data_IF_581213203070
#
_entry.id   IF_581213203070
#
_cell.length_a   1.000
_cell.length_b   1.000
_cell.length_c   1.000
_cell.angle_alpha   90.00
_cell.angle_beta   90.00
_cell.angle_gamma   90.00
#
_symmetry.space_group_name_H-M   'P 1'
#
loop_
_entity.id
_entity.type
_entity.pdbx_description
1 polymer ?
#
# COMPACT_ATOMS: atom_id res chain seq x y z
N UNK A 1 -9.44 2.51 -26.11
CA UNK A 1 -10.39 3.70 -26.07
C UNK A 1 -11.42 3.87 -24.32
N UNK A 2 -10.50 4.35 -23.46
CA UNK A 2 -11.24 4.14 -22.26
C UNK A 2 -10.81 5.58 -21.28
N UNK A 3 -11.75 6.33 -21.20
CA UNK A 3 -11.93 7.87 -20.76
C UNK A 3 -11.73 7.19 -19.64
N UNK A 4 -11.25 7.86 -18.58
CA UNK A 4 -11.00 8.24 -16.88
C UNK A 4 -11.04 9.91 -17.63
N UNK A 5 -12.35 10.30 -17.54
CA UNK A 5 -12.78 11.58 -17.36
C UNK A 5 -12.54 11.95 -15.58
N UNK A 6 -11.74 12.46 -14.98
CA UNK A 6 -11.65 12.91 -14.18
C UNK A 6 -11.42 14.79 -13.54
N UNK A 7 -12.49 14.84 -13.05
CA UNK A 7 -12.87 16.29 -13.04
C UNK A 7 -11.91 16.89 -13.09
N UNK A 8 -12.02 18.34 -13.73
CA UNK A 8 -11.84 20.00 -13.96
C UNK A 8 -10.89 20.14 -12.30
N UNK A 9 -10.03 20.32 -11.95
CA UNK A 9 -9.05 21.00 -11.53
C UNK A 9 -7.55 20.96 -12.02
N UNK A 10 -7.42 22.12 -12.98
CA UNK A 10 -6.05 21.39 -13.84
C UNK A 10 -4.83 21.51 -13.80
N UNK A 11 -4.84 22.17 -12.38
CA UNK A 11 -3.25 22.88 -11.41
C UNK A 11 -2.67 21.94 -10.62
N UNK A 12 -3.23 20.94 -9.84
CA UNK A 12 -2.79 20.00 -8.91
C UNK A 12 -2.35 18.78 -8.97
N UNK A 13 -1.87 18.44 -10.43
CA UNK A 13 -1.65 16.70 -10.50
C UNK A 13 0.05 17.12 -10.93
N UNK A 14 0.57 16.17 -10.79
CA UNK A 14 2.05 16.07 -10.97
C UNK A 14 2.12 14.71 -11.69
N UNK A 15 2.51 14.18 -13.23
CA UNK A 15 2.59 13.27 -13.76
C UNK A 15 3.94 13.07 -14.00
N UNK A 16 3.87 11.42 -14.18
CA UNK A 16 5.62 10.77 -14.12
C UNK A 16 6.21 11.70 -15.61
N UNK A 17 5.75 11.80 -16.44
CA UNK A 17 6.75 12.83 -17.97
C UNK A 17 7.39 13.87 -17.39
N UNK A 18 6.95 14.56 -16.32
CA UNK A 18 7.23 15.37 -16.09
C UNK A 18 8.33 15.44 -14.57
N UNK A 19 8.25 14.26 -14.19
CA UNK A 19 9.68 13.63 -13.30
C UNK A 19 10.83 13.27 -14.07
N UNK A 20 10.53 12.60 -15.51
CA UNK A 20 11.21 12.35 -16.42
C UNK A 20 12.17 13.48 -16.86
N UNK A 21 11.22 14.47 -17.69
CA UNK A 21 11.33 16.08 -17.80
C UNK A 21 12.50 16.51 -16.68
N UNK A 22 12.38 16.70 -15.78
CA UNK A 22 13.21 17.59 -14.46
C UNK A 22 14.16 16.71 -14.07
N UNK A 23 14.18 15.00 -13.83
CA UNK A 23 15.20 14.20 -14.08
C UNK A 23 16.39 14.20 -15.26
N UNK A 24 16.12 14.04 -16.42
CA UNK A 24 16.87 14.38 -17.44
C UNK A 24 17.24 16.07 -17.87
N UNK A 25 16.41 17.16 -17.57
CA UNK A 25 17.32 18.61 -17.32
C UNK A 25 17.84 18.86 -16.05
N UNK A 26 17.89 18.27 -14.87
CA UNK A 26 18.81 17.74 -13.82
C UNK A 26 20.37 17.33 -14.40
N UNK A 27 20.40 16.53 -15.10
CA UNK A 27 21.71 15.66 -15.55
C UNK A 27 22.29 16.55 -16.83
N UNK A 28 21.32 16.95 -17.70
CA UNK A 28 21.86 17.58 -18.97
C UNK A 28 21.34 18.88 -19.48
N UNK A 29 22.45 19.62 -19.09
CA UNK A 29 22.52 21.07 -18.50
C UNK A 29 22.81 21.95 -19.73
N UNK A 30 22.91 21.13 -21.00
CA UNK A 30 22.70 21.90 -22.88
C UNK A 30 21.65 21.96 -22.51
N UNK A 31 20.92 20.75 -22.84
CA UNK A 31 19.42 20.41 -23.21
C UNK A 31 19.18 21.49 -21.75
N UNK A 32 18.70 21.67 -20.98
CA UNK A 32 18.08 22.49 -20.49
C UNK A 32 18.28 24.05 -20.67
N UNK A 33 19.10 24.69 -21.01
CA UNK A 33 19.62 26.12 -21.96
C UNK A 33 19.09 26.17 -22.97
N UNK A 34 19.32 25.32 -23.82
CA UNK A 34 18.83 24.84 -25.03
C UNK A 34 16.96 25.19 -25.19
N UNK A 35 16.35 24.51 -24.27
CA UNK A 35 15.16 24.45 -24.17
C UNK A 35 14.43 25.90 -23.39
N UNK A 36 15.12 26.30 -22.47
CA UNK A 36 15.23 27.74 -22.35
C UNK A 36 15.42 29.04 -23.38
N UNK A 37 16.24 28.49 -24.09
CA UNK A 37 17.02 29.98 -25.08
C UNK A 37 15.01 29.41 -26.05
N UNK A 38 14.74 28.75 -26.44
CA UNK A 38 13.91 28.38 -27.01
C UNK A 38 12.89 28.65 -26.60
N UNK A 39 11.93 28.68 -25.27
CA UNK A 39 11.32 28.94 -24.31
C UNK A 39 10.87 30.16 -24.03
N UNK A 40 12.06 30.76 -24.10
CA UNK A 40 12.11 32.21 -23.05
C UNK A 40 12.67 33.79 -23.74
N UNK A 41 13.41 33.20 -25.09
CA UNK A 41 14.55 34.20 -25.81
C UNK A 41 13.30 33.73 -27.18
N UNK A 42 12.84 33.53 -27.46
CA UNK A 42 12.24 33.68 -29.11
C UNK A 42 11.04 34.82 -29.12
N UNK A 43 10.99 35.33 -30.09
CA UNK A 43 9.92 36.28 -30.87
C UNK A 43 8.67 36.21 -30.84
N UNK A 44 8.47 35.04 -30.76
CA UNK A 44 6.58 34.19 -30.72
C UNK A 44 6.02 33.06 -30.28
N UNK A 45 4.92 34.12 -29.72
CA UNK A 45 4.35 33.06 -28.96
C UNK A 45 3.55 31.79 -29.10
N UNK A 46 3.96 31.61 -30.55
CA UNK A 46 3.56 30.27 -30.80
C UNK A 46 4.57 29.24 -31.19
N UNK A 47 4.48 28.19 -29.99
CA UNK A 47 4.52 27.12 -30.35
C UNK A 47 5.89 26.19 -30.81
N UNK A 48 7.35 25.74 -29.98
CA UNK A 48 7.45 25.28 -30.45
C UNK A 48 7.16 24.01 -30.84
N UNK A 49 6.99 23.09 -32.24
CA UNK A 49 6.50 22.49 -33.19
C UNK A 49 6.78 21.27 -32.36
N UNK A 50 5.64 20.24 -31.93
CA UNK A 50 6.11 19.13 -30.97
C UNK A 50 6.90 18.05 -32.01
N UNK A 51 6.74 18.05 -32.91
CA UNK A 51 7.49 18.05 -34.67
C UNK A 51 8.76 17.80 -34.77
N UNK A 52 9.19 18.65 -34.01
CA UNK A 52 11.05 18.94 -33.80
C UNK A 52 11.55 18.56 -32.83
N UNK A 53 10.87 17.77 -31.82
CA UNK A 53 11.30 17.21 -30.50
C UNK A 53 11.42 15.95 -31.10
N UNK A 54 12.97 15.20 -30.42
CA UNK A 54 13.38 14.31 -30.66
C UNK A 54 12.14 13.29 -30.10
N UNK A 55 11.89 12.21 -30.86
CA UNK A 55 11.35 10.57 -30.16
C UNK A 55 11.81 10.22 -28.47
N UNK A 56 13.07 10.27 -28.24
CA UNK A 56 13.64 10.49 -27.17
C UNK A 56 13.41 11.27 -26.21
N UNK A 57 12.89 12.19 -26.13
CA UNK A 57 12.49 13.77 -25.57
C UNK A 57 10.59 13.82 -25.81
N UNK A 58 10.53 12.37 -25.69
CA UNK A 58 8.93 12.43 -25.90
C UNK A 58 7.83 12.82 -24.91
N UNK A 59 8.30 13.16 -23.40
CA UNK A 59 8.15 13.68 -22.17
C UNK A 59 8.14 15.24 -21.95
N UNK A 60 8.96 15.70 -23.05
CA UNK A 60 8.79 17.62 -23.17
C UNK A 60 8.13 17.65 -23.90
N UNK A 61 7.53 17.01 -24.99
CA UNK A 61 6.47 17.49 -25.99
C UNK A 61 4.92 17.34 -25.23
N UNK A 62 4.82 16.16 -24.21
CA UNK A 62 4.11 15.78 -23.50
C UNK A 62 3.92 17.07 -22.66
N UNK A 63 4.88 17.53 -22.07
CA UNK A 63 4.67 18.45 -21.19
C UNK A 63 4.65 19.79 -21.75
N UNK A 64 4.97 19.99 -22.77
CA UNK A 64 4.85 21.41 -23.79
C UNK A 64 3.23 21.52 -24.09
N UNK A 65 2.22 20.57 -24.68
CA UNK A 65 1.51 20.12 -25.04
C UNK A 65 0.14 20.18 -23.81
N UNK A 66 0.61 19.52 -22.50
CA UNK A 66 -0.67 19.66 -21.25
C UNK A 66 -0.02 20.43 -20.18
N UNK A 67 1.07 20.77 -20.65
CA UNK A 67 1.40 21.68 -19.34
C UNK A 67 2.53 23.03 -19.54
N UNK A 68 2.29 23.65 -20.64
CA UNK A 68 3.46 24.81 -20.84
C UNK A 68 3.40 25.79 -19.90
N UNK A 69 2.29 26.43 -20.25
CA UNK A 69 2.23 27.44 -19.09
C UNK A 69 2.79 27.10 -17.19
N UNK A 70 2.91 26.42 -16.98
CA UNK A 70 3.43 25.54 -15.55
C UNK A 70 4.78 25.87 -15.94
N UNK A 71 5.69 24.86 -16.59
CA UNK A 71 6.76 24.48 -17.09
C UNK A 71 7.37 26.10 -17.35
N UNK A 72 6.59 26.79 -18.26
CA UNK A 72 7.39 27.86 -18.52
C UNK A 72 7.55 29.18 -17.83
N UNK A 73 6.50 29.05 -16.73
CA UNK A 73 6.45 29.89 -15.74
C UNK A 73 7.75 29.67 -14.89
N UNK A 74 7.97 27.96 -14.05
CA UNK A 74 8.87 28.07 -13.41
C UNK A 74 10.04 27.89 -14.10
N UNK A 75 10.49 27.95 -15.60
CA UNK A 75 11.86 28.09 -16.23
C UNK A 75 11.76 30.06 -15.84
N UNK A 76 10.89 30.60 -16.35
CA UNK A 76 10.85 32.34 -15.95
C UNK A 76 11.52 31.72 -14.72
N UNK A 77 10.95 31.77 -13.70
CA UNK A 77 10.83 32.19 -12.59
C UNK A 77 12.67 31.58 -12.04
N UNK A 78 12.94 29.86 -12.23
CA UNK A 78 14.14 29.98 -11.81
C UNK A 78 15.71 30.85 -12.56
N UNK A 79 15.52 31.26 -13.61
CA UNK A 79 16.23 32.02 -14.49
C UNK A 79 16.20 33.43 -14.10
N UNK A 80 15.35 34.19 -13.58
CA UNK A 80 14.79 35.80 -13.59
C UNK A 80 15.55 36.26 -12.28
N UNK A 81 16.02 35.49 -11.19
CA UNK A 81 16.87 35.90 -10.12
C UNK A 81 18.19 35.20 -9.34
N UNK A 82 19.04 35.78 -9.44
CA UNK A 82 20.73 35.35 -8.38
C UNK A 82 19.66 34.57 -7.48
N UNK A 83 19.46 33.48 -7.14
CA UNK A 83 18.88 33.13 -5.86
C UNK A 83 20.11 32.51 -5.17
N UNK A 84 20.49 32.50 -3.99
CA UNK A 84 21.48 31.46 -2.73
C UNK A 84 21.01 30.25 -3.60
N UNK A 85 21.24 28.88 -4.14
CA UNK A 85 21.10 28.14 -4.41
C UNK A 85 21.05 27.54 -3.06
N UNK A 86 20.28 26.79 -2.19
CA UNK A 86 20.19 25.70 -0.93
C UNK A 86 21.23 24.87 -1.60
N UNK A 87 22.07 24.25 -0.75
CA UNK A 87 23.13 22.91 -0.48
C UNK A 87 22.35 22.27 -0.89
N UNK A 88 22.12 21.23 -2.11
CA UNK A 88 21.46 19.84 -2.20
C UNK A 88 19.83 20.22 -2.71
N UNK A 89 19.70 21.49 -3.15
CA UNK A 89 18.07 21.25 -4.35
C UNK A 89 18.50 21.03 -5.56
N UNK A 90 17.54 19.79 -5.77
CA UNK A 90 17.40 19.19 -7.59
C UNK A 90 16.25 20.21 -8.18
N UNK A 91 16.48 20.08 -9.04
CA UNK A 91 15.51 20.83 -10.07
C UNK A 91 14.04 20.39 -9.89
N UNK A 92 13.86 18.93 -9.53
CA UNK A 92 12.55 18.53 -8.57
C UNK A 92 12.20 18.94 -7.35
N UNK A 93 13.32 18.92 -6.54
CA UNK A 93 12.72 19.81 -5.34
C UNK A 93 12.07 20.97 -5.67
N UNK A 94 13.05 21.89 -6.51
CA UNK A 94 12.49 23.24 -6.69
C UNK A 94 10.96 23.40 -7.04
N UNK A 95 10.96 22.47 -8.31
CA UNK A 95 9.62 21.94 -9.02
C UNK A 95 8.46 21.71 -7.87
N UNK A 96 8.66 20.68 -7.59
CA UNK A 96 7.60 20.49 -6.19
C UNK A 96 7.80 21.29 -5.19
N UNK A 97 8.59 22.03 -4.65
CA UNK A 97 8.18 22.79 -3.79
C UNK A 97 7.31 24.12 -3.56
N UNK A 98 7.42 24.19 -5.20
CA UNK A 98 6.91 25.97 -5.79
C UNK A 98 5.24 25.36 -6.13
N UNK A 99 4.74 23.97 -6.15
CA UNK A 99 3.59 23.53 -6.53
C UNK A 99 2.88 23.14 -5.41
N UNK A 100 1.57 23.68 -5.11
CA UNK A 100 1.21 22.67 -4.57
C UNK A 100 -0.01 21.50 -4.84
N UNK A 101 1.21 20.44 -4.94
CA UNK A 101 0.20 18.96 -5.57
C UNK A 101 -0.60 18.58 -4.77
N UNK A 102 -1.88 17.85 -5.12
CA UNK A 102 -3.02 17.29 -4.27
C UNK A 102 -2.66 15.62 -5.00
N UNK A 103 -2.23 15.18 -6.34
CA UNK A 103 -2.28 14.45 -6.98
C UNK A 103 -0.81 14.02 -7.70
N UNK A 104 -0.29 12.61 -7.48
CA UNK A 104 1.10 12.41 -7.75
C UNK A 104 0.98 11.35 -8.85
N UNK A 105 0.63 11.09 -10.04
CA UNK A 105 0.46 9.92 -10.82
C UNK A 105 2.20 9.45 -11.43
N UNK A 106 2.48 8.21 -11.02
CA UNK A 106 3.74 8.27 -11.40
C UNK A 106 4.14 6.42 -11.75
N UNK A 107 2.88 6.55 -12.68
CA UNK A 107 2.56 4.85 -13.11
C UNK A 107 4.21 4.77 -13.93
N UNK A 108 3.83 3.51 -13.84
CA UNK A 108 5.01 2.34 -15.38
C UNK A 108 6.64 3.67 -15.46
N UNK A 109 6.98 4.30 -14.53
CA UNK A 109 7.99 5.29 -14.68
C UNK A 109 9.26 4.27 -14.12
N UNK A 110 8.99 3.34 -13.19
CA UNK A 110 10.26 2.72 -12.34
C UNK A 110 10.51 1.39 -12.93
N UNK A 111 10.54 1.18 -14.66
CA UNK A 111 10.62 -0.49 -15.00
C UNK A 111 11.93 -0.59 -15.43
N UNK A 112 12.38 0.58 -15.78
CA UNK A 112 13.79 0.15 -16.84
C UNK A 112 14.83 1.42 -16.41
N UNK A 113 15.87 0.90 -15.63
CA UNK A 113 17.03 1.69 -16.37
C UNK A 113 17.32 3.12 -15.33
N UNK A 114 17.18 3.25 -14.29
CA UNK A 114 17.97 3.78 -13.13
C UNK A 114 17.27 3.12 -12.02
N UNK A 115 18.27 2.72 -11.05
CA UNK A 115 18.25 2.11 -9.71
C UNK A 115 16.86 1.56 -8.80
N UNK A 116 15.88 1.72 -9.70
CA UNK A 116 14.18 1.02 -8.96
C UNK A 116 14.25 2.15 -8.13
N UNK A 117 14.44 3.18 -7.55
CA UNK A 117 14.24 4.41 -6.51
C UNK A 117 13.48 5.18 -6.84
N UNK A 118 12.85 5.60 -5.46
CA UNK A 118 11.87 6.58 -5.70
C UNK A 118 12.68 7.52 -5.07
N UNK A 119 12.99 9.28 -5.78
CA UNK A 119 13.11 9.93 -5.34
C UNK A 119 12.56 10.21 -3.76
N UNK A 120 13.44 10.79 -3.09
CA UNK A 120 12.95 11.20 -1.91
C UNK A 120 12.35 12.34 -1.35
N UNK A 121 12.38 13.26 -2.70
CA UNK A 121 11.92 14.41 -3.52
C UNK A 121 10.57 14.43 -2.73
N UNK A 122 9.83 13.41 -3.51
CA UNK A 122 8.60 12.93 -4.10
C UNK A 122 7.68 13.10 -2.44
N UNK A 123 8.30 12.66 -1.47
CA UNK A 123 7.16 12.42 0.03
C UNK A 123 7.62 13.90 0.48
N UNK A 124 8.27 14.33 0.48
CA UNK A 124 8.85 16.17 0.92
C UNK A 124 6.99 16.76 0.61
N UNK A 125 6.22 16.18 -0.60
CA UNK A 125 5.03 16.60 -0.84
C UNK A 125 3.73 16.66 0.05
N UNK A 126 3.73 17.41 1.07
CA UNK A 126 2.77 17.40 2.44
C UNK A 126 1.24 17.51 2.09
N UNK A 127 1.04 17.85 0.68
CA UNK A 127 -0.31 18.50 0.61
C UNK A 127 -0.77 17.31 -0.05
N UNK A 128 -0.02 16.15 -0.69
CA UNK A 128 -0.36 15.52 -1.38
C UNK A 128 -1.65 14.27 -0.79
N UNK A 129 -2.79 14.17 -1.64
CA UNK A 129 -3.67 13.32 -1.07
C UNK A 129 -3.91 12.01 -1.72
N UNK A 130 -2.97 11.97 -3.18
CA UNK A 130 -3.46 10.76 -3.74
C UNK A 130 -1.63 10.19 -4.38
N UNK A 131 -1.74 9.31 -4.15
CA UNK A 131 -0.13 9.25 -4.56
C UNK A 131 -0.30 7.52 -5.41
N UNK A 132 0.19 7.65 -7.04
CA UNK A 132 -0.28 6.63 -7.73
C UNK A 132 1.17 5.86 -7.90
N UNK A 133 1.82 4.77 -7.49
CA UNK A 133 3.12 4.64 -8.35
C UNK A 133 2.74 2.76 -9.02
N UNK A 134 1.83 3.00 -9.36
CA UNK A 134 1.20 1.35 -9.93
C UNK A 134 2.25 1.17 -11.37
N UNK A 135 2.30 -0.61 -11.52
CA UNK A 135 2.70 -1.23 -12.64
C UNK A 135 4.40 -0.44 -12.55
N UNK A 136 4.98 -0.31 -11.41
CA UNK A 136 6.32 -0.37 -11.64
C UNK A 136 7.24 -1.77 -11.08
N UNK A 137 8.57 -1.64 -10.83
CA UNK A 137 9.33 -2.76 -10.44
C UNK A 137 10.06 -2.69 -9.06
N UNK A 138 8.95 -1.55 -8.13
CA UNK A 138 9.10 -1.17 -6.62
C UNK A 138 9.33 -2.28 -6.34
N UNK A 139 10.73 -2.74 -4.94
CA UNK A 139 10.99 -3.31 -4.06
C UNK A 139 10.67 -3.19 -2.95
N UNK A 140 11.28 -1.69 -2.65
CA UNK A 140 10.59 -1.10 -1.68
C UNK A 140 10.06 0.33 -1.63
N UNK A 141 9.34 0.85 -0.24
CA UNK A 141 8.73 1.82 -0.63
C UNK A 141 9.52 3.20 0.59
N UNK A 142 10.53 4.05 0.20
CA UNK A 142 11.32 4.46 1.05
C UNK A 142 10.48 4.91 2.23
N UNK A 143 11.21 5.01 3.74
CA UNK A 143 9.85 5.72 4.78
C UNK A 143 9.93 7.09 4.50
N UNK A 144 10.72 7.81 4.04
CA UNK A 144 10.20 9.06 3.50
C UNK A 144 8.22 9.39 3.70
N UNK A 145 7.61 7.98 2.92
CA UNK A 145 6.31 8.31 2.61
C UNK A 145 5.79 8.62 4.11
N UNK A 146 6.44 8.08 5.20
CA UNK A 146 5.80 9.35 6.49
C UNK A 146 5.53 10.76 6.57
N UNK A 147 6.22 11.44 6.05
CA UNK A 147 6.14 12.88 5.69
C UNK A 147 4.90 12.91 4.96
N UNK A 148 4.29 12.11 4.32
CA UNK A 148 3.20 12.66 3.33
C UNK A 148 1.53 12.21 4.50
N UNK A 149 1.59 13.36 5.18
CA UNK A 149 0.57 13.39 6.28
C UNK A 149 -0.77 13.66 5.92
N UNK A 150 -1.26 14.23 4.42
CA UNK A 150 -2.03 14.11 4.05
C UNK A 150 -2.64 13.08 3.21
N UNK A 151 -1.74 12.26 2.76
CA UNK A 151 -1.87 11.13 2.16
C UNK A 151 -3.44 10.42 2.72
N UNK A 152 -4.58 10.27 1.23
CA UNK A 152 -5.80 9.68 1.76
C UNK A 152 -6.04 8.11 0.83
N UNK A 153 -4.93 8.08 -0.42
CA UNK A 153 -5.12 7.08 -1.24
C UNK A 153 -3.48 6.57 -1.71
N UNK A 154 -3.48 5.41 -1.52
CA UNK A 154 -1.70 4.84 -2.02
C UNK A 154 -2.08 3.72 -3.39
N UNK A 155 -1.24 3.68 -4.35
CA UNK A 155 -1.72 2.89 -5.05
C UNK A 155 -0.06 2.14 -5.52
N UNK A 156 -0.56 1.10 -5.34
CA UNK A 156 1.28 -0.06 -5.32
C UNK A 156 0.93 -0.91 -6.20
N UNK A 157 -0.02 -1.03 -6.52
CA UNK A 157 -1.06 -2.44 -7.58
C UNK A 157 0.29 -2.92 -8.69
N UNK A 158 0.46 -4.21 -9.28
CA UNK A 158 1.33 -4.37 -9.73
C UNK A 158 3.21 -3.80 -9.49
N UNK A 159 3.70 -4.61 -8.41
CA UNK A 159 5.20 -3.90 -8.23
C UNK A 159 5.75 -5.30 -7.16
N UNK A 160 7.11 -4.63 -7.05
CA UNK A 160 7.43 -6.58 -6.29
C UNK A 160 8.14 -6.14 -4.57
N UNK A 161 6.98 -6.24 -4.29
CA UNK A 161 6.91 -5.27 -2.63
C UNK A 161 6.92 -6.62 -1.78
N UNK A 162 7.95 -7.12 -1.17
CA UNK A 162 7.63 -7.89 0.00
C UNK A 162 7.17 -7.27 1.25
N UNK A 163 6.98 -8.04 2.34
CA UNK A 163 6.54 -8.08 3.54
C UNK A 163 7.47 -6.46 4.25
N UNK A 164 8.74 -6.88 4.38
CA UNK A 164 9.37 -5.23 5.02
C UNK A 164 9.90 -4.52 4.15
N UNK A 165 9.35 -4.53 2.47
CA UNK A 165 9.40 -3.22 1.71
C UNK A 165 8.75 -2.08 1.97
N UNK A 166 7.67 -2.55 2.79
CA UNK A 166 6.45 -1.54 3.35
C UNK A 166 7.02 -1.26 4.80
N UNK A 167 7.48 0.56 4.41
CA UNK A 167 7.95 0.49 5.74
C UNK A 167 7.11 1.20 7.24
N UNK A 168 7.56 0.68 7.90
CA UNK A 168 6.84 1.04 9.38
C UNK A 168 5.91 2.56 9.42
N UNK A 169 6.63 3.21 9.14
CA UNK A 169 6.39 5.09 8.79
C UNK A 169 5.01 5.54 8.24
N UNK A 170 4.47 4.33 7.09
CA UNK A 170 3.05 4.33 6.75
C UNK A 170 2.13 4.99 7.63
N UNK A 171 2.12 4.01 8.78
CA UNK A 171 1.53 4.81 10.11
C UNK A 171 1.31 6.24 10.39
N UNK A 172 2.57 7.05 9.60
CA UNK A 172 2.36 8.33 9.90
C UNK A 172 1.74 9.07 8.83
N UNK A 173 1.34 8.63 7.74
CA UNK A 173 0.13 8.99 6.64
C UNK A 173 -1.30 8.82 7.41
N UNK A 174 -1.83 9.37 8.93
CA UNK A 174 -2.79 9.57 9.50
C UNK A 174 -4.55 9.48 9.27
N UNK A 175 -4.39 10.15 7.71
CA UNK A 175 -5.47 10.19 6.51
C UNK A 175 -5.37 9.03 5.62
N UNK A 176 -4.75 7.94 5.77
CA UNK A 176 -4.93 6.80 4.86
C UNK A 176 -5.87 6.23 5.01
N UNK A 177 -6.76 6.23 4.17
CA UNK A 177 -8.27 5.69 3.57
C UNK A 177 -8.19 4.19 3.14
N UNK A 178 -7.40 4.11 2.26
CA UNK A 178 -7.53 3.10 0.85
C UNK A 178 -5.88 2.95 0.45
N UNK A 179 -5.58 1.69 0.63
CA UNK A 179 -4.08 1.24 0.01
C UNK A 179 -4.47 0.09 -0.65
N UNK A 180 -3.88 0.09 -1.86
CA UNK A 180 -3.71 -1.05 -2.99
C UNK A 180 -2.80 -1.46 -3.21
N UNK A 181 -2.54 -2.33 -2.60
CA UNK A 181 -1.15 -3.54 -2.99
C UNK A 181 -1.31 -4.51 -3.59
N UNK A 182 -2.09 -5.22 -5.17
CA UNK A 182 -2.78 -6.00 -5.79
C UNK A 182 -1.41 -6.37 -6.52
N UNK A 183 -1.26 -7.82 -6.72
CA UNK A 183 -0.13 -8.34 -7.69
C UNK A 183 1.43 -7.68 -7.31
N UNK A 184 1.72 -7.95 -5.44
CA UNK A 184 2.90 -7.73 -4.92
C UNK A 184 3.41 -9.21 -4.83
N UNK A 185 4.75 -9.12 -3.87
CA UNK A 185 5.22 -10.31 -3.36
C UNK A 185 4.53 -10.72 -2.15
N UNK A 186 3.55 -10.00 -1.33
CA UNK A 186 3.60 -10.41 -0.29
C UNK A 186 2.71 -11.43 0.23
N UNK A 187 3.40 -12.19 1.50
CA UNK A 187 2.94 -13.37 2.50
C UNK A 187 2.13 -13.38 2.95
N UNK A 188 1.88 -11.89 3.71
CA UNK A 188 1.14 -11.41 4.93
C UNK A 188 1.01 -9.99 4.50
N UNK A 189 -0.14 -8.96 5.67
CA UNK A 189 -0.29 -7.87 5.38
C UNK A 189 1.11 -7.48 6.76
N UNK A 190 1.57 -6.30 6.54
CA UNK A 190 2.30 -5.90 7.85
C UNK A 190 1.07 -5.20 8.75
N UNK A 191 1.90 -6.02 10.48
CA UNK A 191 0.96 -5.51 11.19
C UNK A 191 0.57 -4.33 11.73
N UNK A 192 2.06 -3.58 11.28
CA UNK A 192 0.88 -2.05 11.93
C UNK A 192 0.43 -1.73 10.87
N UNK A 193 -0.25 -2.02 10.14
CA UNK A 193 -1.43 -1.58 9.28
C UNK A 193 -2.80 -1.65 10.47
N UNK A 194 -2.66 -2.52 11.21
CA UNK A 194 -3.88 -2.95 12.02
C UNK A 194 -3.85 -1.58 13.33
N UNK A 195 -3.30 -1.01 13.30
CA UNK A 195 -2.93 0.12 14.21
C UNK A 195 -3.12 1.62 13.33
N UNK A 196 -3.43 1.51 11.95
CA UNK A 196 -4.02 3.00 11.19
C UNK A 196 -5.18 3.06 11.61
N UNK A 197 -5.78 4.23 12.21
CA UNK A 197 -6.99 4.63 12.73
C UNK A 197 -8.30 4.77 11.20
N UNK A 198 -7.51 5.68 10.52
CA UNK A 198 -8.15 5.92 9.21
C UNK A 198 -8.16 4.85 8.63
N UNK A 199 -7.69 3.37 8.58
CA UNK A 199 -7.19 2.36 7.35
C UNK A 199 -8.44 2.03 6.90
N UNK A 200 -9.30 2.32 5.83
CA UNK A 200 -10.89 1.16 6.09
C UNK A 200 -10.55 0.09 4.60
N UNK A 201 -9.59 0.51 3.76
CA UNK A 201 -9.62 -0.54 2.78
C UNK A 201 -8.32 -1.41 2.01
N UNK A 202 -8.05 -2.08 1.95
CA UNK A 202 -6.64 -2.90 1.76
C UNK A 202 -6.96 -4.17 0.88
N UNK A 203 -6.50 -3.31 -0.30
CA UNK A 203 -6.80 -4.78 -1.55
C UNK A 203 -5.02 -4.89 -1.70
N UNK A 204 -5.17 -6.61 -1.65
CA UNK A 204 -3.82 -7.66 -1.92
C UNK A 204 -4.28 -8.60 -2.95
N UNK A 205 -5.39 -8.69 -3.89
CA UNK A 205 -5.40 -9.71 -4.55
C UNK A 205 -4.52 -9.85 -5.47
N UNK A 206 -3.81 -11.71 -5.99
CA UNK A 206 -2.79 -11.47 -6.87
C UNK A 206 -1.38 -11.56 -6.06
N UNK A 207 -1.31 -11.38 -4.76
CA UNK A 207 -0.24 -11.06 -3.70
C UNK A 207 0.59 -13.20 -4.46
N UNK A 208 1.68 -13.07 -3.26
CA UNK A 208 1.99 -14.28 -3.26
C UNK A 208 0.81 -14.71 -1.79
N UNK A 209 -0.20 -15.55 -2.19
CA UNK A 209 -0.79 -17.13 -2.16
C UNK A 209 -2.27 -17.06 -2.17
N UNK A 210 -2.22 -18.44 -2.43
CA UNK A 210 -3.41 -19.11 -2.38
C UNK A 210 -3.62 -21.00 -1.72
N UNK A 211 -2.92 -21.29 -1.82
CA UNK A 211 -2.39 -22.49 -1.29
C UNK A 211 -1.13 -23.02 -0.98
N UNK A 212 -0.18 -22.27 -0.25
CA UNK A 212 0.50 -23.55 0.10
C UNK A 212 0.57 -23.66 1.63
N UNK A 213 0.55 -25.37 1.78
CA UNK A 213 0.03 -26.39 3.06
C UNK A 213 0.69 -25.29 4.17
N UNK A 214 1.66 -24.64 4.21
CA UNK A 214 2.26 -23.70 5.76
C UNK A 214 1.47 -22.33 5.73
N UNK A 215 0.20 -22.43 5.33
CA UNK A 215 -0.60 -21.38 5.68
C UNK A 215 -1.69 -21.89 6.20
N UNK A 216 -2.44 -23.10 6.47
CA UNK A 216 -3.00 -23.52 6.99
C UNK A 216 -2.81 -23.97 8.21
N UNK A 217 -1.06 -24.52 8.28
CA UNK A 217 -0.39 -24.87 9.41
C UNK A 217 -0.68 -23.12 10.63
N UNK A 218 -0.18 -22.27 9.97
CA UNK A 218 -0.41 -21.04 10.77
C UNK A 218 -1.87 -20.62 11.13
N UNK A 219 -2.97 -21.03 10.51
CA UNK A 219 -3.93 -20.74 10.85
C UNK A 219 -4.74 -22.00 11.73
N UNK A 220 -4.54 -23.22 11.94
CA UNK A 220 -5.28 -24.28 12.88
C UNK A 220 -3.92 -24.76 13.81
N UNK A 221 -2.66 -24.74 13.89
CA UNK A 221 -1.64 -24.77 14.58
C UNK A 221 -1.45 -23.69 15.32
N UNK A 222 -2.08 -23.44 16.50
CA UNK A 222 -1.47 -22.07 17.42
C UNK A 222 0.22 -22.01 17.96
N UNK A 223 0.47 -23.26 17.54
CA UNK A 223 2.01 -23.16 17.68
C UNK A 223 3.02 -22.80 16.77
N UNK A 224 2.69 -22.17 15.53
CA UNK A 224 3.34 -22.23 14.80
C UNK A 224 3.42 -20.91 14.08
N UNK A 225 2.29 -19.90 15.05
CA UNK A 225 2.28 -18.32 14.95
C UNK A 225 3.12 -17.68 15.48
N UNK A 226 4.66 -17.89 16.40
CA UNK A 226 5.59 -17.33 16.52
C UNK A 226 6.30 -18.53 16.37
N UNK A 227 7.26 -17.25 15.33
CA UNK A 227 8.61 -18.30 14.56
C UNK A 227 9.85 -17.37 14.75
N UNK A 228 10.63 -18.45 15.86
CA UNK A 228 11.99 -17.89 15.78
C UNK A 228 12.86 -17.38 14.19
N UNK A 229 13.50 -16.20 13.90
CA UNK A 229 14.08 -15.60 13.07
C UNK A 229 15.37 -15.54 13.07
N UNK A 230 16.33 -15.89 12.26
CA UNK A 230 17.45 -15.61 12.61
C UNK A 230 18.25 -13.86 12.45
N UNK A 231 19.03 -13.83 12.48
CA UNK A 231 19.33 -12.21 12.06
C UNK A 231 19.61 -12.06 10.58
N UNK A 232 19.13 -10.89 9.54
CA UNK A 232 20.17 -11.11 8.38
C UNK A 232 21.96 -11.42 8.56
N UNK A 233 22.20 -12.45 7.74
CA UNK A 233 23.99 -12.50 7.92
C UNK A 233 24.05 -11.51 6.62
N UNK A 234 24.64 -10.68 6.96
CA UNK A 234 25.57 -9.78 5.85
C UNK A 234 26.87 -10.35 5.93
N UNK A 235 27.16 -11.27 4.55
CA UNK A 235 28.42 -11.36 4.43
C UNK A 235 29.46 -10.80 3.46
N UNK A 236 29.09 -9.86 3.05
CA UNK A 236 29.55 -8.53 2.35
C UNK A 236 29.45 -7.40 4.01
N UNK A 237 29.38 -7.35 4.70
CA UNK A 237 28.99 -6.72 5.71
C UNK A 237 30.56 -6.75 6.01
N UNK A 238 31.41 -5.84 6.57
CA UNK A 238 32.79 -5.72 6.99
C UNK A 238 32.26 -6.19 8.45
N UNK A 239 32.89 -7.19 9.28
CA UNK A 239 32.92 -7.52 10.61
C UNK A 239 32.59 -6.35 11.21
N UNK A 240 31.97 -5.88 12.26
CA UNK A 240 31.44 -4.43 12.93
C UNK A 240 32.55 -4.09 13.82
N UNK A 241 33.61 -4.11 13.49
CA UNK A 241 34.87 -4.14 14.49
C UNK A 241 34.70 -2.56 14.85
N UNK A 242 34.05 -1.56 14.75
CA UNK A 242 33.97 -0.12 15.27
C UNK A 242 32.45 -0.14 16.01
N UNK A 243 32.51 0.79 17.01
CA UNK A 243 30.98 1.04 18.15
C UNK A 243 29.73 1.66 17.33
N UNK A 244 28.65 1.94 17.45
CA UNK A 244 27.86 2.41 16.32
C UNK A 244 27.75 4.08 17.38
N UNK A 245 27.58 4.51 15.68
CA UNK A 245 28.18 5.85 16.36
C UNK A 245 26.71 6.53 17.09
N UNK A 246 26.64 8.03 17.87
CA UNK A 246 25.76 8.50 18.69
C UNK A 246 24.77 8.93 17.48
N UNK A 247 25.00 9.21 16.62
CA UNK A 247 24.02 9.35 15.55
C UNK A 247 23.23 8.22 15.67
N UNK A 248 23.37 6.73 15.38
CA UNK A 248 23.05 5.62 15.05
C UNK A 248 22.05 5.36 16.60
N UNK A 249 22.92 5.28 17.74
CA UNK A 249 22.05 5.43 19.32
C UNK A 249 20.54 6.34 19.00
N UNK A 250 20.84 7.73 18.72
CA UNK A 250 19.62 8.48 18.64
C UNK A 250 18.77 8.25 17.60
N UNK A 251 19.48 7.74 16.49
CA UNK A 251 18.20 7.02 15.20
C UNK A 251 17.40 5.77 15.96
N UNK A 252 18.67 4.81 16.32
CA UNK A 252 17.31 3.69 17.39
C UNK A 252 16.28 4.33 18.18
N UNK A 253 16.83 5.14 19.01
CA UNK A 253 16.23 5.71 20.31
C UNK A 253 14.28 6.48 19.47
N UNK A 254 14.92 6.95 18.37
CA UNK A 254 13.49 7.69 18.29
C UNK A 254 13.06 6.61 17.28
N UNK A 255 13.60 5.21 16.77
CA UNK A 255 12.68 4.69 16.06
C UNK A 255 11.89 4.09 17.00
N UNK A 256 12.80 3.84 18.24
CA UNK A 256 11.97 2.89 19.23
C UNK A 256 11.11 3.82 19.67
N UNK A 257 10.12 4.69 19.85
CA UNK A 257 9.26 5.28 20.46
C UNK A 257 8.00 5.29 19.35
N UNK A 258 8.31 4.88 17.61
CA UNK A 258 7.15 4.44 16.86
C UNK A 258 5.90 6.13 16.63
N UNK A 259 6.76 6.86 17.27
CA UNK A 259 6.37 8.09 17.25
C UNK A 259 6.61 8.68 15.63
N UNK A 260 6.08 9.71 14.70
CA UNK A 260 6.37 10.86 14.01
C UNK A 260 7.16 11.78 13.79
N UNK A 261 8.07 10.87 14.02
CA UNK A 261 9.45 11.92 14.34
C UNK A 261 9.84 12.89 13.11
N UNK A 262 9.06 13.00 12.21
CA UNK A 262 9.14 14.23 10.94
C UNK A 262 8.65 14.96 11.23
N UNK A 263 7.60 15.11 12.11
CA UNK A 263 6.79 16.52 13.01
C UNK A 263 7.28 16.35 13.90
N UNK A 264 7.83 16.05 14.52
CA UNK A 264 8.47 16.35 15.75
C UNK A 264 9.74 17.54 15.84
N UNK A 265 9.66 18.23 16.30
CA UNK A 265 10.54 19.68 16.31
C UNK A 265 12.00 19.50 17.12
N UNK A 266 12.30 18.70 17.85
CA UNK A 266 13.42 18.50 18.67
C UNK A 266 14.29 17.63 18.01
N UNK A 267 13.23 16.76 17.10
CA UNK A 267 14.38 15.53 16.30
C UNK A 267 15.02 16.60 14.71
N UNK A 268 16.60 17.05 15.21
CA UNK A 268 17.06 17.44 13.67
C UNK A 268 16.83 17.29 12.60
N UNK A 269 16.68 17.82 12.42
CA UNK A 269 16.45 17.47 10.30
C UNK A 269 17.37 16.88 9.84
N UNK A 270 19.13 16.72 10.11
CA UNK A 270 19.71 15.96 9.92
C UNK A 270 19.42 14.42 10.24
N UNK A 271 18.99 14.60 11.57
CA UNK A 271 18.99 13.38 12.10
C UNK A 271 17.91 12.52 11.78
N UNK A 272 16.88 13.35 11.02
CA UNK A 272 15.58 12.78 10.15
C UNK A 272 15.89 12.15 8.91
N UNK A 273 16.84 12.78 7.99
CA UNK A 273 17.02 12.21 7.02
C UNK A 273 18.07 10.70 7.33
N UNK A 274 19.18 10.93 8.47
CA UNK A 274 19.79 9.45 8.83
C UNK A 274 18.90 8.74 8.76
N UNK A 275 17.72 9.11 9.41
CA UNK A 275 16.73 7.91 10.13
C UNK A 275 16.35 7.22 8.96
N UNK A 276 16.13 8.11 8.12
CA UNK A 276 15.57 7.59 6.99
C UNK A 276 16.57 6.79 6.15
N UNK A 277 17.69 7.25 5.74
CA UNK A 277 18.78 6.29 4.79
C UNK A 277 18.73 5.05 6.02
N UNK A 278 19.10 4.95 6.70
CA UNK A 278 19.58 3.47 7.75
C UNK A 278 17.83 2.67 8.03
N UNK A 279 17.02 3.37 7.84
CA UNK A 279 15.40 2.47 8.35
C UNK A 279 15.64 1.12 8.29
N UNK A 280 16.02 0.75 6.80
CA UNK A 280 16.22 -0.59 6.59
C UNK A 280 17.00 -1.92 7.12
N UNK A 281 18.11 -1.18 7.90
CA UNK A 281 18.65 -1.65 8.76
C UNK A 281 18.49 -1.87 10.22
N UNK A 282 16.71 -1.65 10.78
CA UNK A 282 16.50 -2.01 12.05
C UNK A 282 14.92 -2.74 11.42
N UNK A 283 14.66 -3.90 12.45
CA UNK A 283 13.45 -4.34 13.10
C UNK A 283 12.96 -3.61 14.28
N UNK A 284 11.55 -3.32 14.27
CA UNK A 284 10.78 -2.60 14.87
C UNK A 284 9.81 -3.44 15.78
N UNK A 285 10.22 -3.22 17.14
CA UNK A 285 9.22 -4.91 17.67
C UNK A 285 7.46 -4.13 17.70
N UNK A 286 6.84 -5.12 17.52
CA UNK A 286 5.26 -4.99 16.97
C UNK A 286 4.49 -4.47 18.24
N UNK A 287 5.21 -4.82 19.89
CA UNK A 287 4.68 -4.82 20.93
C UNK A 287 5.58 -3.81 21.67
N UNK A 288 6.69 -3.74 21.98
CA UNK A 288 7.56 -2.77 23.11
C UNK A 288 8.03 -1.91 22.28
N UNK A 289 8.98 -0.64 22.94
CA UNK A 289 9.80 0.08 22.31
C UNK A 289 10.91 -0.01 22.29
N UNK A 290 11.04 -0.65 21.31
CA UNK A 290 12.39 -1.70 21.04
C UNK A 290 12.53 -1.51 19.25
N UNK A 291 13.72 -1.02 19.06
CA UNK A 291 14.23 -0.99 17.66
C UNK A 291 15.27 -1.80 17.99
N UNK A 292 15.81 -2.90 16.78
CA UNK A 292 16.98 -3.35 17.21
C UNK A 292 17.38 -3.46 15.03
N UNK A 293 18.85 -3.68 15.14
CA UNK A 293 19.53 -4.24 14.19
C UNK A 293 18.47 -5.26 13.37
N UNK A 294 18.44 -5.24 12.28
CA UNK A 294 18.26 -6.15 11.31
C UNK A 294 18.72 -7.89 11.29
N UNK A 295 20.49 -7.17 11.66
CA UNK A 295 21.15 -8.66 12.11
C UNK A 295 20.91 -9.25 13.43
N UNK A 296 20.30 -9.06 14.42
CA UNK A 296 20.13 -9.54 15.13
C UNK A 296 18.78 -10.32 15.48
N UNK A 297 19.33 -11.50 16.26
CA UNK A 297 17.97 -12.57 15.99
C UNK A 297 16.33 -11.73 17.01
N UNK A 298 14.93 -12.57 16.56
CA UNK A 298 13.75 -12.06 16.88
C UNK A 298 12.96 -13.35 16.56
N UNK A 299 11.97 -12.59 16.58
CA UNK A 299 10.42 -13.58 16.24
C UNK A 299 9.39 -12.72 14.99
N UNK A 300 9.12 -14.02 14.26
CA UNK A 300 8.14 -13.69 13.28
C UNK A 300 6.71 -14.29 13.80
N UNK A 301 6.13 -13.14 14.36
CA UNK A 301 4.82 -13.39 14.85
C UNK A 301 3.75 -13.04 13.62
N UNK A 302 2.71 -13.96 13.24
CA UNK A 302 1.38 -14.03 12.61
C UNK A 302 0.53 -13.85 13.22
N UNK A 303 -0.71 -13.01 12.99
CA UNK A 303 -1.86 -12.82 13.61
C UNK A 303 -2.91 -12.94 12.58
N UNK A 304 -4.11 -12.71 12.73
CA UNK A 304 -5.28 -12.87 11.53
C UNK A 304 -6.51 -12.06 11.84
N UNK A 305 -6.89 -11.26 10.97
CA UNK A 305 -8.12 -10.62 11.47
C UNK A 305 -9.20 -11.40 10.40
N UNK A 306 -10.34 -11.26 11.36
CA UNK A 306 -11.59 -11.97 10.91
C UNK A 306 -11.91 -13.45 10.86
N UNK A 307 -12.75 -13.79 11.59
CA UNK A 307 -13.24 -15.32 11.98
C UNK A 307 -13.70 -15.98 10.50
N UNK A 308 -13.45 -17.35 10.44
CA UNK A 308 -13.00 -17.91 8.83
C UNK A 308 -14.72 -17.75 8.57
N UNK A 309 -15.25 -17.10 7.24
CA UNK A 309 -15.91 -18.12 6.31
C UNK A 309 -15.32 -18.49 4.43
N UNK A 310 -14.75 -19.07 4.24
CA UNK A 310 -14.65 -19.25 2.67
C UNK A 310 -12.89 -18.66 2.43
N UNK A 311 -12.54 -19.17 2.07
CA UNK A 311 -10.91 -19.13 1.15
C UNK A 311 -10.27 -17.83 1.65
N UNK A 312 -10.55 -16.81 2.82
CA UNK A 312 -9.18 -15.98 2.89
C UNK A 312 -9.27 -15.13 4.20
N UNK A 313 -8.75 -16.17 5.47
CA UNK A 313 -7.94 -15.13 6.56
C UNK A 313 -6.83 -14.40 6.28
N UNK A 314 -6.84 -13.05 6.21
CA UNK A 314 -5.82 -12.33 5.83
C UNK A 314 -5.01 -12.25 7.03
N UNK A 315 -3.96 -12.88 6.51
CA UNK A 315 -2.58 -12.24 7.54
C UNK A 315 -2.06 -11.50 7.73
N UNK A 316 -1.90 -11.21 8.91
CA UNK A 316 -0.66 -9.75 9.31
C UNK A 316 0.26 -10.36 9.73
N UNK A 317 2.10 -9.74 9.49
CA UNK A 317 3.01 -10.21 9.64
C UNK A 317 3.55 -9.55 10.63
N UNK A 318 3.94 -9.23 12.06
CA UNK A 318 5.08 -8.57 13.03
C UNK A 318 6.16 -9.30 13.05
N UNK A 319 7.00 -8.41 13.43
CA UNK A 319 8.47 -8.49 14.01
C UNK A 319 8.60 -8.79 15.58
N UNK A 320 9.09 -9.52 16.61
CA UNK A 320 9.28 -8.84 17.99
C UNK A 320 10.39 -9.55 18.64
N UNK A 321 10.90 -8.34 19.37
CA UNK A 321 12.29 -8.35 19.81
C UNK A 321 12.60 -9.58 20.28
N UNK A 322 11.78 -10.37 21.39
CA UNK A 322 11.76 -11.57 22.24
C UNK A 322 10.53 -12.26 22.62
N UNK A 323 10.59 -13.77 23.14
CA UNK A 323 9.40 -14.51 22.81
C UNK A 323 8.56 -13.95 23.80
N UNK A 324 8.67 -13.12 24.69
CA UNK A 324 7.25 -12.28 25.74
C UNK A 324 6.49 -11.40 24.28
N UNK A 325 7.27 -10.65 24.25
CA UNK A 325 6.92 -9.52 23.15
C UNK A 325 6.45 -10.27 21.80
N UNK A 326 6.40 -11.88 21.56
CA UNK A 326 5.66 -12.34 20.79
C UNK A 326 4.39 -13.02 21.08
N UNK A 327 4.22 -13.08 22.26
CA UNK A 327 3.31 -13.58 22.95
C UNK A 327 2.17 -12.96 23.04
N UNK A 328 2.58 -11.62 23.61
CA UNK A 328 2.23 -10.67 23.99
C UNK A 328 1.24 -9.54 22.87
N UNK A 329 1.60 -10.28 21.61
CA UNK A 329 0.82 -9.93 19.99
C UNK A 329 0.13 -11.02 19.52
N UNK A 330 0.41 -12.24 19.82
CA UNK A 330 -0.03 -13.61 19.36
C UNK A 330 -1.55 -13.81 20.12
N UNK A 331 -1.61 -14.23 21.27
CA UNK A 331 -1.88 -14.21 22.47
C UNK A 331 -3.27 -13.22 22.38
N UNK A 332 -3.08 -11.96 22.40
CA UNK A 332 -4.58 -11.60 22.47
C UNK A 332 -5.46 -11.18 20.94
N UNK A 333 -4.58 -11.26 19.72
CA UNK A 333 -5.20 -11.43 18.65
C UNK A 333 -5.64 -13.15 18.01
N UNK A 334 -5.20 -14.26 18.70
CA UNK A 334 -5.57 -15.13 18.66
C UNK A 334 -7.16 -15.40 19.83
N UNK A 335 -7.12 -14.94 20.79
CA UNK A 335 -7.97 -14.39 21.46
C UNK A 335 -9.50 -14.02 20.93
N UNK A 336 -9.22 -12.95 20.33
CA UNK A 336 -10.25 -12.32 19.68
C UNK A 336 -10.36 -12.74 18.35
N UNK A 337 -9.58 -13.40 17.76
CA UNK A 337 -9.90 -14.35 16.42
C UNK A 337 -11.00 -15.19 16.73
N UNK A 338 -10.43 -15.88 17.98
CA UNK A 338 -11.92 -17.09 18.57
C UNK A 338 -13.20 -16.92 18.96
N UNK A 339 -13.06 -15.76 19.97
CA UNK A 339 -14.06 -15.31 20.11
C UNK A 339 -14.75 -14.69 19.06
N UNK A 340 -14.53 -13.99 17.74
CA UNK A 340 -15.20 -13.61 16.82
C UNK A 340 -15.85 -15.01 16.21
N UNK A 341 -15.31 -16.01 16.14
CA UNK A 341 -15.52 -17.09 15.69
C UNK A 341 -16.77 -17.29 16.04
N UNK A 342 -16.67 -17.51 17.31
CA UNK A 342 -17.68 -17.94 18.41
C UNK A 342 -18.97 -17.33 18.23
N UNK A 343 -18.68 -15.86 17.89
CA UNK A 343 -20.08 -14.86 17.48
C UNK A 343 -20.54 -15.10 16.34
N UNK A 344 -20.03 -15.26 15.42
CA UNK A 344 -20.29 -15.84 13.85
C UNK A 344 -21.21 -17.07 13.58
N UNK A 345 -20.53 -18.46 14.95
CA UNK A 345 -20.88 -19.08 15.11
C UNK A 345 -22.61 -19.32 15.66
N UNK A 346 -22.47 -18.55 16.81
CA UNK A 346 -24.36 -18.28 17.36
C UNK A 346 -24.71 -17.63 16.21
N UNK A 347 -24.47 -16.36 15.20
CA UNK A 347 -25.28 -15.65 14.31
C UNK A 347 -26.06 -16.59 13.07
N UNK A 348 -25.46 -18.20 12.87
CA UNK A 348 -25.19 -19.14 12.29
C UNK A 348 -26.30 -19.95 12.77
N UNK A 349 -25.74 -20.38 13.67
CA UNK A 349 -26.94 -21.43 14.53
C UNK A 349 -28.65 -20.54 14.65
N UNK A 350 -28.50 -19.22 14.93
CA UNK A 350 -29.56 -18.39 14.90
C UNK A 350 -30.67 -18.02 13.50
N UNK A 351 -29.60 -17.47 12.39
CA UNK A 351 -30.23 -18.03 11.40
C UNK A 351 -30.89 -19.95 10.61
N UNK A 352 -30.33 -20.64 11.19
CA UNK A 352 -30.64 -21.88 11.05
C UNK A 352 -31.92 -22.40 11.56
N UNK A 353 -31.86 -21.81 13.20
CA UNK A 353 -33.67 -21.96 13.48
C UNK A 353 -34.31 -20.87 12.52
N UNK A 354 -34.14 -19.65 12.61
CA UNK A 354 -34.96 -19.31 12.02
C UNK A 354 -35.51 -19.54 10.41
N UNK A 355 -35.15 -20.26 9.74
CA UNK A 355 -35.13 -20.99 8.19
C UNK A 355 -35.64 -22.26 8.64
N UNK A 356 -35.38 -23.08 9.99
CA UNK A 356 -36.68 -24.17 10.31
C UNK A 356 -37.65 -23.78 10.41
N UNK A 357 -38.13 -23.12 11.47
CA UNK A 357 -39.32 -22.54 11.54
C UNK A 357 -40.54 -21.91 10.44
N UNK A 358 -39.25 -21.40 9.49
CA UNK A 358 -39.91 -20.45 8.20
C UNK A 358 -40.23 -21.48 7.42
N UNK A 359 -39.72 -22.82 7.14
CA UNK A 359 -39.81 -24.20 6.37
C UNK A 359 -40.68 -24.97 7.38
N UNK A 360 -40.96 -24.84 8.04
CA UNK A 360 -42.37 -25.75 8.98
C UNK A 360 -43.51 -24.73 8.86
N UNK A 361 -43.76 -23.27 8.71
CA UNK A 361 -44.64 -22.89 8.92
C UNK A 361 -45.11 -22.65 7.52
N UNK A 362 -44.26 -22.58 6.42
CA UNK A 362 -44.41 -22.78 4.88
C UNK A 362 -45.31 -24.07 4.72
N UNK A 363 -44.66 -25.51 4.99
CA UNK A 363 -44.84 -26.63 4.71
C UNK A 363 -46.57 -26.98 5.12
N UNK A 364 -46.90 -26.44 6.58
CA UNK A 364 -47.92 -26.49 7.53
C UNK A 364 -48.91 -25.38 6.37
N UNK A 365 -48.59 -24.59 5.95
CA UNK A 365 -49.33 -23.92 4.97
C UNK A 365 -50.10 -24.24 3.36
N UNK A 366 -48.97 -25.06 2.77
CA UNK A 366 -49.24 -25.90 1.70
C UNK A 366 -50.00 -26.93 2.08
N UNK A 367 -49.89 -28.07 3.14
CA UNK A 367 -50.90 -29.07 3.64
C UNK A 367 -51.90 -28.38 4.02
N UNK A 368 -52.57 -27.13 4.62
CA UNK A 368 -54.08 -26.50 4.77
C UNK A 368 -54.56 -25.84 3.53
N UNK A 369 -53.72 -26.17 2.65
CA UNK A 369 -54.13 -26.01 0.73
C UNK A 369 -54.27 -26.60 0.19
N UNK A 370 -53.59 -27.80 0.38
CA UNK A 370 -54.05 -28.86 -0.27
C UNK A 370 -55.36 -29.64 0.39
N UNK A 371 -55.49 -29.38 1.47
CA UNK A 371 -56.79 -30.05 2.44
C UNK A 371 -57.62 -29.58 2.36
N UNK A 372 -57.56 -27.97 1.54
CA UNK A 372 -59.15 -27.30 1.24
C UNK A 372 -59.14 -27.52 -0.52
N UNK A 373 -58.22 -27.96 -1.35
CA UNK A 373 -58.80 -28.15 -2.53
C UNK A 373 -59.10 -29.91 -2.52
N UNK A 374 -59.13 -30.61 -1.90
CA UNK A 374 -59.53 -31.91 -1.83
C UNK A 374 -61.00 -32.22 -2.56
N UNK A 375 -60.88 -32.54 -3.95
CA UNK A 375 -62.61 -32.91 -4.46
C UNK A 375 -63.86 -33.26 -3.51
N UNK A 376 -65.28 -33.52 -3.60
CA UNK A 376 -65.51 -34.26 -2.60
C UNK A 376 -65.87 -35.84 -2.96
N UNK A 377 -65.58 -36.75 -1.72
CA UNK A 377 -65.34 -38.24 -2.26
C UNK A 377 -66.75 -38.47 -2.88
N UNK A 378 -67.00 -38.43 -4.28
CA UNK A 378 -67.40 -39.58 -4.78
C UNK A 378 -67.27 -40.86 -4.62
N UNK A 379 -68.49 -41.27 -4.09
CA UNK A 379 -68.67 -42.87 -4.48
C UNK A 379 -68.34 -43.28 -5.18
N UNK A 380 -67.53 -44.48 -6.06
CA UNK A 380 -67.27 -44.97 -7.48
C UNK A 380 -66.72 -46.28 -6.39
N UNK A 381 -67.07 -47.11 -6.73
CA UNK A 381 -67.07 -48.86 -6.73
C UNK A 381 -65.81 -49.11 -7.95
N UNK A 382 -65.00 -50.13 -7.08
CA UNK A 382 -64.05 -50.59 -7.65
C UNK A 382 -64.08 -51.24 -9.07
N UNK A 383 -63.70 -51.52 -10.07
CA UNK A 383 -63.10 -52.32 -11.07
C UNK A 383 -61.56 -52.19 -11.39
N UNK A 384 -61.11 -53.64 -10.96
CA UNK A 384 -59.72 -54.05 -11.60
C UNK A 384 -59.36 -53.79 -12.94
N UNK A 385 -57.95 -53.29 -13.32
CA UNK A 385 -57.47 -53.99 -14.28
C UNK A 385 -55.91 -53.73 -14.11
N UNK A 386 -54.60 -54.45 -13.74
CA UNK A 386 -53.79 -54.21 -13.79
C UNK A 386 -53.04 -53.37 -15.20
N UNK A 387 -51.79 -52.82 -14.91
CA UNK A 387 -50.28 -53.21 -16.31
C UNK A 387 -49.30 -52.87 -15.17
N UNK A 388 -48.33 -53.29 -15.02
CA UNK A 388 -47.12 -53.15 -14.86
C UNK A 388 -46.12 -52.45 -16.16
N UNK A 389 -45.21 -51.83 -15.21
CA UNK A 389 -43.90 -51.20 -15.81
C UNK A 389 -42.77 -50.61 -14.88
N UNK A 390 -42.06 -51.62 -15.32
CA UNK A 390 -40.71 -51.28 -14.83
C UNK A 390 -39.65 -50.26 -15.41
N UNK A 391 -38.67 -49.45 -14.93
CA UNK A 391 -37.55 -48.99 -15.69
C UNK A 391 -37.34 -47.54 -15.09
N UNK A 392 -36.29 -46.91 -15.03
CA UNK A 392 -35.03 -47.88 -15.07
C UNK A 392 -34.31 -46.57 -13.80
#
# INVERSE_FOLDING_TARGET
>A
MSMFICDKKPHHNFYGYELLLLRKLQVDHELLLEIQKKLLDGDSSENWPCDDIPCSLWYLAVTLERRKERFVTFLKEKFSKPRTVKFGETLLSSYLSRHQFTELFLDGIFKYGDDNTLPTEVFKCRSVRSLSLKYNYLDRIPPDIGRMVSLEYLALTNNKLQNKAIPQTLIFCSRLHTLLLDNNLLDALPGFLLQMPSLRTVHRHGNHNYFKSTFMWYHTDVNERILPVSGVHDYSAPRVTQPDSMQFWAAKAVLSLKLNFYKDPAVAGVLKDYISDIYSQFNICGYCHSAKRNTRPGYKVITFKNPYLGNTCVPFQHWACSQNCSLDIEVPARLEQISKAKDLDHAYEKYIKVMQHTASNTALKLRSNEANHAPPRGSHSMSKTGCGCAIM
#
